data_IF_275059005873
#
_entry.id   IF_275059005873
#
_cell.length_a   1.000
_cell.length_b   1.000
_cell.length_c   1.000
_cell.angle_alpha   90.00
_cell.angle_beta   90.00
_cell.angle_gamma   90.00
#
_symmetry.space_group_name_H-M   'P 1'
#
loop_
_entity.id
_entity.type
_entity.pdbx_description
1 polymer ?
#
# COMPACT_ATOMS: atom_id res chain seq x y z
N UNK A 1 5.32 -6.51 -7.36
CA UNK A 1 5.15 -6.22 -8.52
C UNK A 1 5.18 -4.69 -8.52
N UNK A 2 6.26 -4.04 -9.62
CA UNK A 2 6.21 -2.73 -9.84
C UNK A 2 4.86 -1.95 -10.62
N UNK A 3 4.95 -0.84 -9.80
CA UNK A 3 3.74 0.11 -10.49
C UNK A 3 3.81 0.76 -11.50
N UNK A 4 3.27 0.63 -12.32
CA UNK A 4 3.48 0.79 -13.89
C UNK A 4 2.68 2.22 -14.38
N UNK A 5 1.82 2.13 -14.41
CA UNK A 5 0.31 3.46 -14.25
C UNK A 5 1.28 4.78 -14.37
N UNK A 6 1.08 5.97 -14.54
CA UNK A 6 1.38 7.33 -14.28
C UNK A 6 0.10 8.04 -13.90
N UNK A 7 0.93 8.88 -12.40
CA UNK A 7 -0.08 9.40 -11.88
C UNK A 7 -1.22 10.37 -11.92
N UNK A 8 -2.62 10.38 -11.77
CA UNK A 8 -3.12 11.66 -12.22
C UNK A 8 -3.01 12.83 -10.91
N UNK A 9 -2.96 14.33 -11.31
CA UNK A 9 -2.68 15.03 -10.34
C UNK A 9 -3.48 14.28 -8.64
N UNK A 10 -5.00 14.26 -9.13
CA UNK A 10 -6.01 14.25 -7.67
C UNK A 10 -4.90 12.85 -6.95
N UNK A 11 -4.77 11.80 -7.51
CA UNK A 11 -4.05 10.71 -7.26
C UNK A 11 -2.77 11.25 -6.12
N UNK A 12 -1.61 12.26 -6.79
CA UNK A 12 -1.03 12.80 -6.00
C UNK A 12 -1.18 13.65 -4.80
N UNK A 13 -2.12 14.70 -4.73
CA UNK A 13 -2.94 15.40 -4.18
C UNK A 13 -3.44 14.67 -3.05
N UNK A 14 -4.33 12.97 -3.05
CA UNK A 14 -4.56 12.22 -2.28
C UNK A 14 -3.82 11.43 -1.62
N UNK A 15 -2.42 11.26 -2.25
CA UNK A 15 -1.56 10.62 -1.15
C UNK A 15 -0.73 11.21 -0.71
N UNK A 16 -0.47 13.13 -0.76
CA UNK A 16 0.40 13.89 -0.08
C UNK A 16 -0.75 13.63 1.02
N UNK A 17 -2.06 13.93 1.25
CA UNK A 17 -3.12 14.20 2.36
C UNK A 17 -2.77 13.31 3.20
N UNK A 18 -3.43 11.73 2.84
CA UNK A 18 -2.53 10.89 3.38
C UNK A 18 -1.73 10.56 3.85
N UNK A 19 -0.25 11.05 3.53
CA UNK A 19 0.73 11.17 4.14
C UNK A 19 0.90 11.76 5.66
N UNK A 20 0.04 13.25 5.37
CA UNK A 20 0.06 14.25 6.13
C UNK A 20 -0.58 13.67 7.01
N UNK A 21 -1.76 13.34 7.60
CA UNK A 21 -2.61 12.38 8.57
C UNK A 21 -1.79 11.47 9.18
N UNK A 22 -0.47 10.88 8.41
CA UNK A 22 0.04 9.46 8.94
C UNK A 22 -0.51 8.35 8.60
N UNK A 23 -1.26 8.29 7.75
CA UNK A 23 -2.37 7.04 7.30
C UNK A 23 -1.57 5.98 6.38
N UNK A 24 -1.39 4.72 6.74
CA UNK A 24 -0.44 3.32 6.18
C UNK A 24 -1.27 2.84 5.69
N UNK A 25 -0.83 2.35 4.76
CA UNK A 25 -1.67 1.20 3.84
C UNK A 25 -0.96 -0.39 4.53
N UNK A 26 -1.42 -1.06 4.60
CA UNK A 26 -1.02 -2.39 5.31
C UNK A 26 -1.69 -3.21 4.24
N UNK A 27 -0.19 -3.68 3.87
CA UNK A 27 -0.54 -4.96 2.67
C UNK A 27 0.76 -6.28 2.56
N UNK A 28 0.41 -6.86 1.18
CA UNK A 28 1.62 -7.53 0.72
C UNK A 28 1.69 -7.75 -0.72
N UNK A 29 3.11 -8.11 -1.01
CA UNK A 29 3.53 -7.97 -2.29
C UNK A 29 3.22 -8.75 -3.12
N UNK A 30 2.24 -10.17 -2.72
CA UNK A 30 1.54 -10.72 -3.35
C UNK A 30 0.09 -10.90 -3.51
N UNK A 31 -0.39 -10.00 -2.80
CA UNK A 31 -1.48 -9.64 -2.60
C UNK A 31 -2.22 -8.63 -4.18
N UNK A 32 -3.05 -9.35 -4.90
CA UNK A 32 -3.70 -8.95 -6.36
C UNK A 32 -4.80 -7.58 -5.91
N UNK A 33 -5.18 -7.85 -5.01
CA UNK A 33 -6.02 -6.35 -4.50
C UNK A 33 -4.71 -5.11 -4.37
N UNK A 34 -3.73 -5.05 -3.24
CA UNK A 34 -2.80 -4.69 -2.94
C UNK A 34 -2.36 -3.67 -4.33
N UNK A 35 -1.77 -5.05 -5.16
CA UNK A 35 -1.05 -4.32 -6.75
C UNK A 35 -2.28 -3.30 -7.08
N UNK A 36 -3.37 -3.61 -7.43
CA UNK A 36 -4.19 -3.32 -7.97
C UNK A 36 -4.47 -1.30 -7.55
N UNK A 37 -4.16 -1.66 -6.08
CA UNK A 37 -4.75 -0.68 -5.11
C UNK A 37 -3.24 0.94 -5.37
N UNK A 38 -2.39 0.16 -5.43
CA UNK A 38 -1.07 0.58 -6.29
C UNK A 38 -1.10 1.01 -7.31
N UNK A 39 -1.90 0.59 -8.14
CA UNK A 39 -1.86 1.30 -9.67
C UNK A 39 -3.23 1.65 -10.03
N UNK A 40 -3.92 2.39 -8.79
CA UNK A 40 -4.92 3.06 -8.92
C UNK A 40 -4.59 4.86 -8.41
N UNK A 41 -3.16 4.86 -7.51
CA UNK A 41 -2.79 6.00 -7.69
C UNK A 41 -1.72 5.70 -8.34
N UNK A 42 -1.08 4.86 -9.13
CA UNK A 42 0.08 5.50 -10.01
C UNK A 42 1.67 5.29 -9.29
N UNK A 43 2.31 5.28 -10.18
CA UNK A 43 4.18 5.50 -9.55
C UNK A 43 4.10 6.32 -8.66
N UNK A 44 4.29 7.78 -8.88
CA UNK A 44 4.68 9.09 -8.22
C UNK A 44 3.70 8.93 -6.99
N UNK A 45 2.45 8.98 -6.80
CA UNK A 45 1.78 8.97 -5.71
C UNK A 45 1.80 7.94 -4.80
N UNK A 46 2.04 6.79 -5.32
CA UNK A 46 2.42 5.22 -4.59
C UNK A 46 3.77 5.21 -3.48
N UNK A 47 5.02 6.32 -4.51
CA UNK A 47 5.98 6.44 -3.65
C UNK A 47 5.87 7.65 -2.57
N UNK A 48 4.55 8.55 -2.83
CA UNK A 48 4.40 9.39 -1.46
C UNK A 48 4.06 8.55 0.05
N UNK A 49 3.11 7.67 -0.33
CA UNK A 49 2.38 7.15 0.58
C UNK A 49 3.39 6.44 1.62
N UNK A 50 2.87 6.04 2.62
CA UNK A 50 3.19 5.09 3.94
C UNK A 50 2.37 3.71 3.48
N UNK A 51 3.57 3.07 3.69
CA UNK A 51 3.20 1.20 3.32
C UNK A 51 3.68 0.76 4.12
N UNK A 52 3.25 -0.43 4.67
CA UNK A 52 4.12 -1.91 5.87
C UNK A 52 3.17 -2.68 4.69
N UNK A 53 4.85 -3.51 4.64
CA UNK A 53 4.81 -5.12 3.95
C UNK A 53 4.26 -5.85 5.61
N UNK A 54 3.26 -6.44 5.25
CA UNK A 54 2.96 -7.95 6.37
C UNK A 54 3.39 -8.36 6.43
N UNK A 55 4.04 -9.22 4.82
CA UNK A 55 4.58 -10.96 5.10
C UNK A 55 5.82 -10.60 4.29
N UNK A 56 6.63 -10.34 4.60
CA UNK A 56 7.79 -10.06 4.17
C UNK A 56 8.49 -11.66 3.41
N UNK A 57 8.37 -12.39 4.30
CA UNK A 57 8.85 -13.94 3.86
C UNK A 57 7.54 -14.69 2.93
N UNK A 58 6.69 -14.16 2.32
CA UNK A 58 6.24 -14.47 1.52
C UNK A 58 4.43 -15.36 2.39
N UNK A 59 3.72 -15.85 1.34
CA UNK A 59 2.51 -16.57 1.83
C UNK A 59 2.59 -17.55 3.22
N UNK A 60 1.93 -17.42 4.33
CA UNK A 60 1.89 -18.19 5.25
C UNK A 60 3.07 -17.50 6.57
N UNK A 61 3.80 -16.66 6.05
CA UNK A 61 4.10 -16.19 7.27
C UNK A 61 3.52 -15.36 8.60
N UNK A 62 3.53 -15.36 9.61
CA UNK A 62 3.40 -14.98 10.73
C UNK A 62 3.40 -13.68 10.77
N UNK A 63 2.67 -12.35 9.94
CA UNK A 63 3.51 -11.25 9.68
C UNK A 63 4.26 -10.39 11.05
N UNK A 64 4.15 -9.41 10.53
CA UNK A 64 4.92 -8.30 11.76
C UNK A 64 4.09 -8.49 12.96
N UNK A 65 4.57 -8.25 13.86
CA UNK A 65 3.64 -7.68 15.10
C UNK A 65 2.49 -6.30 14.63
N UNK A 66 2.96 -5.04 14.56
CA UNK A 66 2.34 -4.23 13.69
C UNK A 66 0.91 -4.32 12.82
N UNK A 67 1.30 -5.70 12.30
CA UNK A 67 -0.03 -6.27 11.25
C UNK A 67 -0.93 -7.50 11.97
N UNK A 68 -0.74 -7.45 13.62
CA UNK A 68 -1.42 -8.90 14.19
C UNK A 68 -2.90 -8.52 13.81
N UNK A 69 -3.35 -7.51 13.66
CA UNK A 69 -4.88 -6.68 13.82
C UNK A 69 -5.40 -6.16 12.36
N UNK A 70 -4.71 -7.02 11.00
CA UNK A 70 -4.69 -7.01 10.01
C UNK A 70 -5.77 -7.84 9.41
N UNK A 71 -6.73 -8.09 9.37
CA UNK A 71 -7.61 -9.18 8.69
C UNK A 71 -7.47 -9.68 7.27
N UNK A 72 -7.06 -8.74 7.07
CA UNK A 72 -7.47 -8.21 5.06
C UNK A 72 -6.28 -7.17 4.78
N UNK A 73 -6.38 -7.83 2.97
CA UNK A 73 -5.42 -6.96 2.73
C UNK A 73 -6.12 -6.70 1.36
N UNK A 74 -5.67 -4.98 0.72
CA UNK A 74 -5.30 -3.68 1.24
C UNK A 74 -6.36 -3.50 2.95
N UNK A 75 -5.38 -2.97 3.79
CA UNK A 75 -6.04 -1.89 4.97
C UNK A 75 -5.45 -0.94 4.86
N UNK A 76 -6.13 0.47 5.31
CA UNK A 76 -6.08 1.98 5.59
C UNK A 76 -5.69 2.04 7.13
#
# INVERSE_FOLDING_TARGET
>A
KRTTRVSSPQAIELAKQLKDKDITMYGTYWCPHCSRQKELFGAEAWSIMNYVECSPKGYGYKGQEMCKNIDGYPTF
#
